data_IF_675128652920
#
_entry.id   IF_675128652920
#
_cell.length_a   1.000
_cell.length_b   1.000
_cell.length_c   1.000
_cell.angle_alpha   90.00
_cell.angle_beta   90.00
_cell.angle_gamma   90.00
#
_symmetry.space_group_name_H-M   'P 1'
#
loop_
_entity.id
_entity.type
_entity.pdbx_description
1 polymer ?
#
# COMPACT_ATOMS: atom_id res chain seq x y z
N UNK A 1 -17.97 -3.63 49.52
CA UNK A 1 -16.88 -2.56 49.16
C UNK A 1 -15.45 -2.81 48.76
N UNK A 2 -15.64 -4.55 48.54
CA UNK A 2 -14.56 -5.02 47.24
C UNK A 2 -14.91 -5.06 45.52
N UNK A 3 -15.99 -4.25 45.21
CA UNK A 3 -16.48 -4.19 44.13
C UNK A 3 -16.61 -2.52 43.23
N UNK A 4 -15.24 -1.60 44.31
CA UNK A 4 -15.23 -0.27 44.04
C UNK A 4 -13.86 -0.02 44.10
N UNK A 5 -12.90 -0.91 44.33
CA UNK A 5 -11.43 -0.76 43.58
C UNK A 5 -11.06 -1.46 42.02
N UNK A 6 -11.60 -2.40 41.49
CA UNK A 6 -11.38 -2.43 40.20
C UNK A 6 -11.66 -1.27 39.57
N UNK A 7 -12.90 -0.47 39.36
CA UNK A 7 -13.55 0.25 38.88
C UNK A 7 -12.58 1.77 38.35
N UNK A 8 -11.78 1.84 39.60
CA UNK A 8 -10.20 2.84 39.50
C UNK A 8 -8.94 2.40 38.61
N UNK A 9 -8.46 1.50 38.76
CA UNK A 9 -7.98 1.04 37.93
C UNK A 9 -8.30 0.53 36.32
N UNK A 10 -9.45 0.17 36.30
CA UNK A 10 -9.96 0.15 34.51
C UNK A 10 -10.44 1.56 34.38
N UNK A 11 -10.34 2.55 34.78
CA UNK A 11 -10.73 4.22 34.76
C UNK A 11 -9.25 4.81 34.09
N UNK A 12 -8.50 4.65 34.80
CA UNK A 12 -7.17 5.04 34.93
C UNK A 12 -6.29 4.22 33.42
N UNK A 13 -6.02 3.09 33.34
CA UNK A 13 -6.28 2.36 31.85
C UNK A 13 -6.93 2.82 30.64
N UNK A 14 -8.32 3.27 30.82
CA UNK A 14 -9.35 3.65 29.44
C UNK A 14 -8.53 4.83 29.57
N UNK A 15 -8.33 5.96 30.15
CA UNK A 15 -7.40 7.38 29.92
C UNK A 15 -6.51 7.63 29.10
N UNK A 16 -5.36 6.40 29.78
CA UNK A 16 -4.09 6.19 28.64
C UNK A 16 -4.38 5.78 27.68
N UNK A 17 -5.37 4.46 27.39
CA UNK A 17 -5.61 4.06 25.81
C UNK A 17 -6.29 5.31 25.08
N UNK A 18 -7.15 5.85 25.00
CA UNK A 18 -7.91 7.27 24.62
C UNK A 18 -6.65 8.31 24.08
N UNK A 19 -5.77 8.91 25.22
CA UNK A 19 -4.36 9.72 25.03
C UNK A 19 -3.59 9.20 23.54
N UNK A 20 -3.70 7.59 23.45
CA UNK A 20 -2.61 7.08 22.61
C UNK A 20 -3.19 6.99 21.64
N UNK A 21 -5.01 6.81 21.20
CA UNK A 21 -5.66 6.66 20.00
C UNK A 21 -5.55 8.36 19.50
N UNK A 22 -5.94 9.37 20.12
CA UNK A 22 -5.34 10.68 19.76
C UNK A 22 -4.28 11.11 19.18
N UNK A 23 -3.05 10.28 20.25
CA UNK A 23 -1.64 10.72 19.30
C UNK A 23 -1.40 10.09 17.95
N UNK A 24 -2.31 8.76 17.68
CA UNK A 24 -1.97 8.27 16.51
C UNK A 24 -2.94 9.28 15.45
N UNK A 25 -3.94 9.64 15.78
CA UNK A 25 -4.60 10.35 15.23
C UNK A 25 -4.31 12.00 14.57
N UNK A 26 -3.57 12.12 15.16
CA UNK A 26 -2.90 13.65 15.50
C UNK A 26 -1.59 13.14 14.54
N UNK A 27 -1.30 12.50 14.76
CA UNK A 27 0.20 11.74 13.47
C UNK A 27 0.02 11.54 12.49
N UNK A 28 -1.58 10.99 11.99
CA UNK A 28 -1.50 10.55 10.70
C UNK A 28 -1.89 12.35 10.06
N UNK A 29 -3.07 13.10 11.11
CA UNK A 29 -3.24 14.47 10.05
C UNK A 29 -1.56 15.51 9.96
N UNK A 30 -1.06 15.22 10.89
CA UNK A 30 0.48 15.60 10.51
C UNK A 30 1.35 14.87 8.79
N UNK A 31 1.15 14.28 8.98
CA UNK A 31 1.59 13.44 7.71
C UNK A 31 0.64 13.75 6.43
N UNK A 32 -0.69 13.78 6.50
CA UNK A 32 -1.59 14.47 5.68
C UNK A 32 -1.38 15.80 5.18
N UNK A 33 -1.19 16.80 6.30
CA UNK A 33 -0.49 18.45 6.43
C UNK A 33 0.75 18.13 4.94
N UNK A 34 1.27 17.76 5.80
CA UNK A 34 2.80 17.55 4.59
C UNK A 34 2.65 16.97 3.45
N UNK A 35 1.42 16.11 3.13
CA UNK A 35 1.18 15.72 1.96
C UNK A 35 0.40 16.75 1.39
N UNK A 36 -0.16 17.62 1.78
CA UNK A 36 -1.22 18.86 1.37
C UNK A 36 -0.13 20.17 1.06
N UNK A 37 0.64 19.96 1.85
CA UNK A 37 1.86 21.11 1.62
C UNK A 37 3.02 21.25 0.59
N UNK A 38 3.07 19.97 0.46
CA UNK A 38 4.16 19.29 -1.07
C UNK A 38 3.36 18.79 -2.32
N UNK A 39 2.03 18.81 -2.54
CA UNK A 39 1.73 18.86 -3.80
C UNK A 39 2.16 19.57 -4.19
N UNK A 40 1.76 19.44 -5.75
CA UNK A 40 2.13 20.42 -6.90
C UNK A 40 1.14 21.38 -7.09
N UNK A 41 0.66 22.13 -7.05
CA UNK A 41 -0.36 23.89 -7.30
C UNK A 41 -0.57 24.23 -8.03
N UNK A 42 0.48 24.75 -8.89
CA UNK A 42 0.90 25.55 -9.90
C UNK A 42 -0.15 25.46 -11.28
N UNK A 43 -1.07 25.86 -11.63
CA UNK A 43 -1.84 25.52 -13.23
C UNK A 43 -0.43 25.62 -13.88
N UNK A 44 -0.78 24.60 -15.17
CA UNK A 44 -0.22 24.84 -16.15
C UNK A 44 1.12 23.71 -16.10
N UNK A 45 1.74 23.67 -14.61
CA UNK A 45 2.78 22.68 -14.45
C UNK A 45 2.12 21.00 -14.95
N UNK A 46 2.67 20.75 -15.77
CA UNK A 46 2.29 18.81 -16.16
C UNK A 46 2.62 17.99 -14.92
N UNK A 47 2.73 18.24 -13.75
CA UNK A 47 2.53 17.28 -12.38
C UNK A 47 1.81 18.10 -11.96
N UNK A 48 0.76 19.06 -12.12
CA UNK A 48 -0.45 19.44 -11.48
C UNK A 48 -1.10 18.20 -10.55
N UNK A 49 -1.66 18.06 -9.55
CA UNK A 49 -2.09 17.40 -8.35
C UNK A 49 -0.92 16.04 -8.22
N UNK A 50 -0.22 15.96 -8.67
CA UNK A 50 1.19 15.27 -8.07
C UNK A 50 1.84 15.37 -6.52
N UNK A 51 1.92 14.45 -5.98
CA UNK A 51 2.68 14.63 -4.86
C UNK A 51 4.15 14.07 -4.74
N UNK A 52 4.76 15.09 -4.00
CA UNK A 52 6.43 14.76 -3.69
C UNK A 52 6.72 13.44 -3.04
N UNK A 53 7.32 12.46 -3.98
CA UNK A 53 7.61 10.96 -3.75
C UNK A 53 8.71 10.98 -2.34
N UNK A 54 9.80 11.66 -2.66
CA UNK A 54 11.14 11.74 -1.46
C UNK A 54 11.77 13.19 -1.36
N UNK A 55 12.31 13.36 -0.13
CA UNK A 55 13.27 14.65 -0.28
C UNK A 55 13.90 14.51 0.65
N UNK A 56 15.22 15.24 0.22
CA UNK A 56 16.61 14.29 1.22
C UNK A 56 16.29 16.06 1.96
N UNK A 57 16.02 15.57 3.76
CA UNK A 57 15.70 16.60 4.54
C UNK A 57 17.11 17.69 4.82
N UNK A 58 18.04 17.25 4.20
CA UNK A 58 19.19 18.29 3.96
C UNK A 58 19.87 18.69 2.56
N UNK A 59 18.83 19.91 2.20
CA UNK A 59 19.71 19.93 0.76
C UNK A 59 18.60 20.27 0.00
N UNK A 60 17.16 19.97 0.05
CA UNK A 60 16.22 19.87 -0.82
C UNK A 60 16.22 19.60 -2.30
N UNK A 61 16.78 18.24 -2.57
CA UNK A 61 16.30 17.61 -3.64
C UNK A 61 15.06 17.11 -3.54
N UNK A 62 14.12 17.18 -4.27
CA UNK A 62 12.78 16.41 -4.35
C UNK A 62 12.75 15.05 -5.90
N UNK A 63 12.08 14.16 -5.83
CA UNK A 63 11.32 13.23 -6.56
C UNK A 63 10.08 12.94 -6.56
N UNK A 64 9.43 13.30 -7.44
CA UNK A 64 7.95 13.19 -7.49
C UNK A 64 7.03 11.68 -7.54
N UNK A 65 5.88 11.53 -6.69
CA UNK A 65 5.45 10.31 -6.83
C UNK A 65 4.98 9.67 -8.24
N UNK A 66 5.55 8.69 -8.35
CA UNK A 66 4.61 7.75 -9.37
C UNK A 66 3.01 7.89 -9.11
N UNK A 67 2.52 6.60 -10.29
CA UNK A 67 1.13 6.38 -10.22
C UNK A 67 0.86 5.86 -8.88
N UNK A 68 1.33 4.76 -8.56
CA UNK A 68 1.23 4.00 -7.32
C UNK A 68 1.53 4.82 -5.76
N UNK A 69 2.61 5.58 -6.22
CA UNK A 69 2.50 6.55 -4.94
C UNK A 69 1.49 7.46 -4.85
N UNK A 70 0.89 8.28 -6.15
CA UNK A 70 -0.18 9.08 -5.82
C UNK A 70 -1.18 8.38 -5.26
N UNK A 71 -1.37 7.20 -5.91
CA UNK A 71 -3.13 6.65 -5.63
C UNK A 71 -2.68 6.35 -4.45
N UNK A 72 -1.86 5.86 -3.80
CA UNK A 72 -1.72 5.35 -1.84
C UNK A 72 -2.22 6.96 -1.04
N UNK A 73 -1.05 7.87 -1.35
CA UNK A 73 -1.10 9.20 -1.37
C UNK A 73 -2.79 9.77 -1.23
N UNK A 74 -3.41 9.49 -2.10
CA UNK A 74 -4.57 10.22 -2.37
C UNK A 74 -5.61 9.37 -1.05
N UNK A 75 -5.23 7.98 -1.71
CA UNK A 75 -5.67 7.33 -0.54
C UNK A 75 -6.12 7.93 1.09
N UNK A 76 -4.69 7.84 1.50
CA UNK A 76 -4.65 8.33 2.68
C UNK A 76 -4.88 9.60 3.03
N UNK A 77 -5.31 10.43 1.81
CA UNK A 77 -6.16 11.95 2.11
C UNK A 77 -7.09 11.63 1.99
N UNK A 78 -8.09 10.76 1.35
CA UNK A 78 -9.30 10.73 1.68
C UNK A 78 -9.79 9.94 2.76
N UNK A 79 -9.06 9.68 3.31
CA UNK A 79 -9.24 8.80 5.15
C UNK A 79 -8.88 9.52 6.08
N UNK A 80 -8.38 10.77 5.83
CA UNK A 80 -7.71 11.81 6.26
C UNK A 80 -9.02 13.01 6.20
N UNK A 81 -9.65 12.66 5.40
CA UNK A 81 -10.86 13.64 5.14
C UNK A 81 -12.33 13.17 6.14
N UNK A 82 -12.42 11.58 5.86
CA UNK A 82 -13.30 11.42 6.72
C UNK A 82 -13.01 11.23 8.13
N UNK A 83 -11.95 11.15 8.57
CA UNK A 83 -11.42 11.14 9.98
C UNK A 83 -12.25 12.41 10.26
N UNK A 84 -11.60 13.49 9.57
CA UNK A 84 -11.66 15.29 10.12
C UNK A 84 -12.46 16.11 9.17
N UNK A 85 -13.32 15.88 8.44
CA UNK A 85 -14.02 16.30 7.65
C UNK A 85 -13.28 17.69 6.85
N UNK A 86 -11.81 18.14 7.14
CA UNK A 86 -10.94 19.21 6.79
C UNK A 86 -11.22 19.05 4.79
N UNK A 87 -11.98 20.29 4.57
CA UNK A 87 -11.98 19.95 3.19
C UNK A 87 -10.56 19.81 2.35
N UNK A 88 -9.58 20.43 2.61
CA UNK A 88 -8.11 20.29 2.29
C UNK A 88 -7.41 19.31 2.11
N UNK A 89 -8.01 18.45 2.62
CA UNK A 89 -7.40 16.87 2.29
C UNK A 89 -8.61 16.10 0.91
N UNK A 90 -9.62 16.49 1.18
CA UNK A 90 -10.62 16.02 0.28
C UNK A 90 -9.93 16.77 -1.40
N UNK A 91 -9.73 18.43 -1.53
CA UNK A 91 -9.63 19.24 -2.62
C UNK A 91 -8.30 18.43 -3.02
N UNK A 92 -7.11 18.27 -1.62
CA UNK A 92 -6.18 17.26 -1.94
C UNK A 92 -5.87 16.17 -3.06
N UNK A 93 -6.94 15.21 -2.30
CA UNK A 93 -7.13 14.13 -3.11
C UNK A 93 -7.63 14.18 -4.27
N UNK A 94 -8.67 15.39 -4.73
CA UNK A 94 -9.40 15.39 -5.71
C UNK A 94 -7.92 16.21 -7.38
N UNK A 95 -6.92 16.53 -6.92
CA UNK A 95 -6.31 16.89 -7.80
C UNK A 95 -5.04 15.93 -7.86
N UNK A 96 -4.82 14.99 -7.26
CA UNK A 96 -3.83 13.55 -7.44
C UNK A 96 -4.87 13.03 -8.45
N UNK A 97 -6.22 12.59 -7.86
CA UNK A 97 -7.12 12.04 -9.24
C UNK A 97 -6.63 12.48 -10.38
N UNK A 98 -7.16 13.77 -10.45
CA UNK A 98 -7.55 14.53 -11.63
C UNK A 98 -5.68 14.33 -12.61
N UNK A 99 -4.41 14.27 -11.61
CA UNK A 99 -3.49 13.95 -12.31
C UNK A 99 -3.22 12.63 -12.36
N UNK A 100 -3.82 11.12 -11.75
CA UNK A 100 -4.22 9.93 -12.17
C UNK A 100 -4.80 9.78 -13.21
N UNK A 101 -5.79 10.53 -13.52
CA UNK A 101 -6.87 10.49 -14.74
C UNK A 101 -6.12 10.49 -15.85
N UNK A 102 -4.99 11.90 -16.02
CA UNK A 102 -4.02 12.10 -17.35
C UNK A 102 -2.68 11.36 -17.62
N UNK A 103 -2.88 10.17 -16.58
CA UNK A 103 -1.95 8.79 -17.16
C UNK A 103 -2.68 7.86 -17.52
N UNK A 104 -3.39 7.51 -17.48
CA UNK A 104 -4.67 7.03 -18.68
C UNK A 104 -4.59 6.93 -19.57
N UNK A 105 -4.20 5.47 -20.72
CA UNK A 105 -4.14 5.82 -22.13
C UNK A 105 -5.26 5.87 -22.65
N UNK A 106 -6.16 7.07 -23.13
CA UNK A 106 -7.77 6.48 -23.34
C UNK A 106 -7.73 6.90 -25.62
N UNK A 107 -6.74 6.49 -25.65
CA UNK A 107 -6.09 6.81 -27.21
C UNK A 107 -7.07 5.51 -28.00
N UNK A 108 -7.92 5.56 -28.34
CA UNK A 108 -8.83 4.32 -29.02
C UNK A 108 -7.96 3.82 -30.66
N UNK A 109 -6.68 4.65 -30.96
CA UNK A 109 -6.42 4.37 -31.72
C UNK A 109 -4.99 3.45 -31.90
N UNK A 110 -4.86 3.00 -30.46
CA UNK A 110 -3.88 2.65 -29.46
C UNK A 110 -4.24 1.22 -28.65
N UNK A 111 -4.87 0.34 -29.55
CA UNK A 111 -5.78 -0.40 -28.99
C UNK A 111 -5.05 -1.59 -27.90
N UNK A 112 -3.54 -1.57 -28.01
CA UNK A 112 -2.59 -2.37 -26.64
C UNK A 112 -2.77 -1.57 -25.46
N UNK A 113 -2.75 0.04 -25.46
CA UNK A 113 -2.54 1.03 -24.38
C UNK A 113 -3.67 1.18 -24.09
N UNK A 114 -4.81 1.17 -24.73
CA UNK A 114 -6.35 1.80 -24.11
C UNK A 114 -6.41 1.37 -22.87
N UNK A 115 -6.90 1.87 -22.02
CA UNK A 115 -7.17 1.59 -20.73
C UNK A 115 -6.04 1.40 -19.39
N UNK A 116 -4.63 1.45 -20.12
CA UNK A 116 -3.75 1.32 -19.51
C UNK A 116 -3.28 2.64 -18.71
N UNK A 117 -2.75 2.73 -17.23
CA UNK A 117 -2.16 4.03 -16.81
C UNK A 117 -0.87 3.73 -16.41
N UNK A 118 -0.21 4.89 -17.56
CA UNK A 118 1.32 5.05 -16.95
C UNK A 118 1.73 5.42 -16.02
N UNK A 119 3.35 4.90 -16.13
CA UNK A 119 4.04 5.11 -14.70
C UNK A 119 4.45 6.30 -14.07
N UNK A 120 5.28 7.40 -15.26
CA UNK A 120 5.40 8.47 -13.95
C UNK A 120 4.41 9.80 -15.06
N UNK A 121 4.51 10.08 -16.04
CA UNK A 121 3.80 11.17 -16.64
C UNK A 121 3.05 10.64 -18.08
N UNK A 122 2.57 11.74 -18.70
CA UNK A 122 1.76 10.80 -19.87
C UNK A 122 2.45 10.99 -21.28
N UNK A 123 3.49 11.09 -21.07
CA UNK A 123 4.85 10.55 -21.90
C UNK A 123 5.75 9.29 -21.67
N UNK A 124 5.24 8.71 -20.63
CA UNK A 124 6.15 7.50 -20.59
C UNK A 124 5.20 6.03 -21.14
N UNK A 125 6.36 5.54 -22.06
CA UNK A 125 5.83 3.97 -22.49
C UNK A 125 6.13 2.85 -22.65
N UNK A 126 5.73 2.66 -20.86
CA UNK A 126 5.73 1.55 -20.14
C UNK A 126 5.14 1.72 -19.25
N UNK A 127 4.44 0.70 -18.87
CA UNK A 127 4.28 0.44 -17.27
C UNK A 127 4.39 -0.27 -16.21
N UNK A 128 4.81 -0.57 -15.08
CA UNK A 128 4.18 -1.53 -13.96
C UNK A 128 2.83 -1.24 -13.77
N UNK A 129 2.38 -2.54 -14.41
CA UNK A 129 0.73 -3.08 -14.00
C UNK A 129 0.53 -2.92 -12.66
N UNK A 130 1.04 -3.57 -11.78
CA UNK A 130 1.19 -3.08 -10.36
C UNK A 130 1.10 -1.99 -9.72
N UNK A 131 1.60 -1.19 -10.26
CA UNK A 131 1.63 0.71 -9.90
C UNK A 131 0.30 1.14 -10.39
N UNK A 132 0.03 1.13 -11.60
CA UNK A 132 -0.70 1.03 -12.40
C UNK A 132 -2.48 0.83 -11.70
N UNK A 133 -2.16 -0.52 -11.14
CA UNK A 133 -3.10 -1.10 -10.57
C UNK A 133 -3.42 -0.10 -9.05
N UNK A 134 -2.48 0.08 -8.06
CA UNK A 134 -2.72 1.11 -6.99
C UNK A 134 -3.05 3.02 -7.55
N UNK A 135 -3.02 2.81 -8.30
CA UNK A 135 -3.53 4.08 -9.18
C UNK A 135 -5.01 3.88 -9.14
N UNK A 136 -5.33 2.89 -9.96
CA UNK A 136 -6.85 2.25 -10.49
C UNK A 136 -7.55 2.16 -9.34
N UNK A 137 -6.96 1.63 -8.11
CA UNK A 137 -7.76 1.41 -6.83
C UNK A 137 -8.21 2.68 -6.12
N UNK A 138 -7.10 3.45 -6.47
CA UNK A 138 -7.65 5.03 -5.78
C UNK A 138 -8.64 5.82 -6.43
N UNK A 139 -8.58 5.80 -8.04
CA UNK A 139 -9.66 6.00 -8.97
C UNK A 139 -11.16 5.64 -8.06
N UNK A 140 -10.92 4.09 -8.18
CA UNK A 140 -12.47 3.37 -7.39
C UNK A 140 -13.20 3.83 -5.51
N UNK A 141 -11.82 3.83 -5.28
CA UNK A 141 -11.95 4.47 -3.29
C UNK A 141 -12.88 6.04 -4.32
N UNK A 142 -11.88 6.70 -4.53
CA UNK A 142 -12.48 8.18 -4.83
C UNK A 142 -14.19 8.11 -5.42
N UNK A 143 -13.88 7.47 -6.56
CA UNK A 143 -15.32 6.86 -7.20
C UNK A 143 -16.28 6.41 -6.07
N UNK A 144 -15.93 5.64 -5.34
CA UNK A 144 -17.27 5.38 -4.36
C UNK A 144 -17.57 6.36 -3.47
N UNK A 145 -16.84 7.51 -2.81
CA UNK A 145 -16.61 8.13 -1.86
C UNK A 145 -17.63 9.35 -2.58
N UNK A 146 -16.81 9.69 -3.48
CA UNK A 146 -17.71 11.27 -4.30
C UNK A 146 -19.01 10.63 -4.83
N UNK A 147 -19.55 9.59 -5.28
CA UNK A 147 -20.46 9.40 -6.36
C UNK A 147 -20.02 9.36 -7.65
N UNK A 148 -18.21 9.91 -7.89
CA UNK A 148 -17.78 9.77 -8.97
C UNK A 148 -18.12 8.82 -10.10
N UNK A 149 -18.64 8.62 -11.34
CA UNK A 149 -19.12 7.17 -12.10
C UNK A 149 -17.92 7.14 -13.05
N UNK A 150 -17.09 8.14 -13.62
CA UNK A 150 -15.83 8.29 -14.39
C UNK A 150 -15.15 7.51 -13.61
N UNK A 151 -14.61 7.83 -12.67
CA UNK A 151 -13.61 7.36 -11.91
C UNK A 151 -13.98 5.56 -11.41
N UNK A 152 -14.72 5.04 -11.48
CA UNK A 152 -15.39 3.53 -11.59
C UNK A 152 -15.17 3.52 -12.94
N UNK A 153 -15.84 4.02 -13.86
CA UNK A 153 -15.52 3.21 -15.44
C UNK A 153 -14.07 3.48 -15.46
N UNK A 154 -13.28 4.19 -15.13
CA UNK A 154 -11.82 4.41 -15.53
C UNK A 154 -11.13 3.21 -14.55
N UNK A 155 -11.45 2.57 -13.29
CA UNK A 155 -11.18 1.38 -13.16
C UNK A 155 -11.21 0.47 -13.35
N UNK A 156 -12.37 0.16 -14.43
CA UNK A 156 -13.07 -1.08 -15.15
C UNK A 156 -11.78 -1.05 -16.27
N UNK A 157 -11.60 0.01 -16.96
CA UNK A 157 -11.10 -0.15 -17.64
C UNK A 157 -9.53 -0.42 -17.95
N UNK A 158 -8.98 -0.09 -16.76
CA UNK A 158 -7.53 -0.45 -16.45
C UNK A 158 -7.97 -2.13 -15.89
N UNK A 159 -8.66 -2.12 -14.98
CA UNK A 159 -8.80 -4.10 -14.89
C UNK A 159 -8.58 -4.53 -15.90
N UNK A 160 -9.46 -4.20 -16.86
CA UNK A 160 -10.06 -4.86 -17.97
C UNK A 160 -8.50 -4.80 -19.01
N UNK A 161 -7.47 -3.97 -19.08
CA UNK A 161 -6.46 -3.65 -19.48
C UNK A 161 -5.62 -4.61 -18.90
N UNK A 162 -5.47 -4.62 -17.81
CA UNK A 162 -4.63 -5.78 -16.82
C UNK A 162 -4.92 -7.10 -17.77
N UNK A 163 -6.43 -7.69 -17.41
CA UNK A 163 -6.51 -8.91 -17.46
C UNK A 163 -6.39 -9.44 -19.06
N UNK A 164 -6.25 -8.59 -19.93
CA UNK A 164 -6.22 -8.55 -21.42
C UNK A 164 -4.62 -8.88 -21.89
N UNK A 165 -4.19 -7.35 -21.42
CA UNK A 165 -2.67 -7.29 -21.81
C UNK A 165 -1.56 -7.85 -20.82
N UNK A 166 -1.23 -7.99 -19.40
CA UNK A 166 -0.76 -8.30 -18.23
C UNK A 166 -0.89 -9.25 -17.80
N UNK A 167 -2.01 -9.74 -17.53
CA UNK A 167 -2.50 -11.06 -16.73
C UNK A 167 -2.12 -12.45 -17.76
N UNK A 168 -0.97 -13.23 -16.99
CA UNK A 168 -0.38 -14.52 -17.74
C UNK A 168 -0.02 -15.16 -17.19
N UNK A 169 -0.69 -17.01 -17.08
CA UNK A 169 -0.85 -17.74 -16.30
C UNK A 169 -0.81 -17.51 -14.46
N UNK A 170 -1.94 -16.78 -14.43
CA UNK A 170 -2.68 -16.53 -13.24
C UNK A 170 -1.97 -15.49 -12.62
N UNK A 171 -1.08 -14.83 -12.90
CA UNK A 171 -0.25 -14.01 -12.46
C UNK A 171 -0.32 -12.43 -13.47
N UNK A 172 0.11 -11.26 -12.86
CA UNK A 172 0.08 -10.28 -13.58
C UNK A 172 1.82 -9.98 -13.78
N UNK A 173 2.08 -9.31 -15.36
CA UNK A 173 3.32 -9.09 -15.64
C UNK A 173 4.21 -7.94 -14.93
N UNK A 174 5.60 -7.79 -14.60
CA UNK A 174 6.07 -6.90 -13.76
C UNK A 174 6.38 -5.77 -14.52
N UNK A 175 6.78 -5.55 -15.90
CA UNK A 175 6.47 -4.34 -16.52
C UNK A 175 6.00 -5.22 -18.14
N UNK A 176 5.14 -4.09 -18.30
CA UNK A 176 4.44 -4.13 -19.87
C UNK A 176 4.93 -2.70 -20.20
N UNK A 177 5.44 -2.89 -22.15
CA UNK A 177 5.99 -1.95 -23.10
C UNK A 177 4.69 -1.54 -23.67
N UNK A 178 4.43 -0.27 -23.78
CA UNK A 178 3.37 0.21 -24.28
C UNK A 178 3.50 1.49 -25.99
N UNK A 179 5.07 1.45 -25.80
CA UNK A 179 5.99 2.29 -27.52
C UNK A 179 6.76 1.74 -27.53
N UNK A 180 8.21 2.57 -28.48
CA UNK A 180 8.93 2.41 -28.81
C UNK A 180 10.45 2.64 -27.99
N UNK A 181 9.88 3.04 -27.01
CA UNK A 181 10.82 2.99 -26.06
C UNK A 181 12.50 2.69 -25.65
N UNK A 182 12.43 1.30 -26.30
CA UNK A 182 13.04 -0.17 -26.68
C UNK A 182 13.06 -0.93 -25.40
N UNK A 183 12.57 -0.60 -24.51
CA UNK A 183 12.41 -0.97 -23.14
C UNK A 183 11.44 -2.38 -23.24
N UNK A 184 11.54 -3.74 -23.03
CA UNK A 184 11.69 -4.85 -22.87
C UNK A 184 10.13 -5.10 -22.13
N UNK A 185 8.98 -5.91 -22.04
CA UNK A 185 8.09 -6.24 -21.23
C UNK A 185 9.06 -7.11 -20.38
N UNK A 186 8.89 -6.84 -19.46
CA UNK A 186 9.50 -8.00 -17.88
C UNK A 186 8.32 -8.81 -17.96
N UNK A 187 8.30 -9.72 -17.85
CA UNK A 187 7.74 -11.22 -17.85
C UNK A 187 7.86 -11.52 -16.20
N UNK A 188 9.37 -11.54 -15.86
CA UNK A 188 9.30 -11.68 -14.17
C UNK A 188 8.17 -11.22 -13.48
N UNK A 189 8.05 -12.22 -12.23
CA UNK A 189 6.46 -12.24 -11.73
C UNK A 189 7.36 -11.62 -9.90
N UNK A 190 6.71 -10.99 -9.46
CA UNK A 190 7.11 -10.35 -8.10
C UNK A 190 5.86 -10.46 -6.81
N UNK A 191 6.36 -10.88 -5.63
CA UNK A 191 5.40 -11.08 -4.57
C UNK A 191 4.26 -9.62 -4.58
N UNK A 192 5.07 -8.67 -4.62
CA UNK A 192 4.03 -7.35 -4.62
C UNK A 192 3.16 -7.25 -5.27
N UNK A 193 2.90 -7.94 -6.26
CA UNK A 193 2.11 -8.23 -7.00
C UNK A 193 0.40 -8.44 -7.13
N UNK A 194 0.99 -9.16 -5.21
CA UNK A 194 -0.20 -9.88 -4.95
C UNK A 194 -1.38 -8.74 -4.61
N UNK A 195 -0.93 -7.48 -4.21
CA UNK A 195 -1.68 -6.41 -4.16
C UNK A 195 -3.09 -6.41 -4.81
N UNK A 196 -3.24 -6.92 -6.59
CA UNK A 196 -4.01 -7.01 -7.47
C UNK A 196 -5.22 -7.60 -6.61
N UNK A 197 -4.93 -8.63 -6.40
CA UNK A 197 -6.04 -9.95 -5.49
C UNK A 197 -7.18 -9.09 -5.09
N UNK A 198 -6.83 -7.99 -4.08
CA UNK A 198 -7.40 -7.11 -3.11
C UNK A 198 -8.02 -6.13 -4.38
N UNK A 199 -7.74 -5.53 -5.58
CA UNK A 199 -8.25 -4.53 -5.91
C UNK A 199 -9.37 -5.53 -6.54
N UNK A 200 -9.14 -6.66 -7.34
CA UNK A 200 -10.46 -7.57 -7.95
C UNK A 200 -11.00 -7.99 -7.47
N UNK A 201 -10.95 -8.17 -6.07
CA UNK A 201 -11.90 -8.40 -4.87
C UNK A 201 -13.24 -7.52 -4.92
N UNK A 202 -12.59 -6.31 -4.88
CA UNK A 202 -13.27 -4.65 -4.50
C UNK A 202 -14.15 -4.18 -6.16
N UNK A 203 -13.28 -4.68 -6.77
CA UNK A 203 -14.13 -4.25 -8.25
C UNK A 203 -15.39 -5.48 -8.45
N UNK A 204 -15.44 -6.53 -7.70
CA UNK A 204 -15.89 -7.78 -8.46
C UNK A 204 -17.24 -6.78 -7.12
N UNK A 205 -17.00 -6.80 -6.37
CA UNK A 205 -17.77 -5.61 -4.82
C UNK A 205 -18.51 -4.60 -5.60
N UNK A 206 -17.85 -4.03 -6.54
CA UNK A 206 -18.66 -2.86 -7.21
C UNK A 206 -19.12 -2.91 -8.46
N UNK A 207 -19.08 -4.21 -9.06
CA UNK A 207 -19.41 -4.24 -10.39
C UNK A 207 -20.24 -5.66 -10.73
N UNK A 208 -20.19 -6.53 -9.45
CA UNK A 208 -20.90 -8.00 -9.58
C UNK A 208 -20.02 -8.59 -11.15
N UNK A 209 -19.27 -8.67 -11.66
CA UNK A 209 -18.63 -8.64 -12.65
C UNK A 209 -17.63 -10.05 -11.75
N UNK A 210 -18.19 -11.46 -12.20
CA UNK A 210 -17.33 -12.54 -11.79
C UNK A 210 -16.24 -13.10 -12.27
N UNK A 211 -15.99 -12.42 -13.56
CA UNK A 211 -14.18 -12.60 -14.50
C UNK A 211 -13.48 -11.70 -12.91
N UNK A 212 -13.27 -10.70 -12.78
CA UNK A 212 -12.81 -10.16 -11.76
C UNK A 212 -12.58 -11.26 -10.38
N UNK A 213 -13.68 -11.40 -9.93
CA UNK A 213 -14.08 -13.48 -8.97
C UNK A 213 -12.85 -13.87 -8.89
N UNK A 214 -12.78 -14.75 -10.30
CA UNK A 214 -12.32 -15.72 -11.04
C UNK A 214 -10.86 -15.38 -10.91
N UNK A 215 -10.61 -14.26 -11.30
CA UNK A 215 -8.95 -13.60 -11.17
C UNK A 215 -8.18 -13.81 -10.06
N UNK A 216 -8.73 -12.70 -8.88
CA UNK A 216 -8.89 -12.84 -7.91
C UNK A 216 -8.51 -14.25 -6.53
N UNK A 217 -9.23 -15.11 -7.48
CA UNK A 217 -9.27 -16.30 -7.02
C UNK A 217 -7.95 -17.34 -7.28
N UNK A 218 -7.64 -17.43 -8.54
CA UNK A 218 -6.72 -17.92 -9.47
C UNK A 218 -5.54 -17.50 -9.15
N UNK A 219 -5.08 -15.91 -8.70
CA UNK A 219 -4.21 -15.65 -7.99
C UNK A 219 -4.03 -15.97 -6.77
N UNK A 220 -4.72 -15.90 -5.95
CA UNK A 220 -4.94 -16.33 -4.49
C UNK A 220 -4.12 -17.71 -4.65
N UNK A 221 -4.70 -18.75 -5.41
CA UNK A 221 -3.73 -19.62 -5.44
C UNK A 221 -2.62 -19.49 -6.05
N UNK A 222 -2.14 -19.15 -7.06
CA UNK A 222 -0.79 -18.89 -7.27
C UNK A 222 0.22 -18.43 -5.90
N UNK A 223 -0.47 -17.28 -5.56
CA UNK A 223 0.42 -16.50 -4.26
C UNK A 223 0.84 -17.15 -3.44
N UNK A 224 -0.02 -18.31 -2.70
CA UNK A 224 0.18 -19.09 -1.50
C UNK A 224 1.33 -20.02 -1.95
N UNK A 225 1.12 -20.69 -3.65
CA UNK A 225 1.98 -21.59 -4.35
C UNK A 225 3.41 -20.92 -4.23
N UNK A 226 3.44 -19.97 -5.22
CA UNK A 226 5.28 -19.34 -5.65
C UNK A 226 5.77 -18.64 -4.29
N UNK A 227 5.05 -17.69 -4.04
CA UNK A 227 5.60 -16.60 -2.84
C UNK A 227 5.80 -16.66 -1.49
N UNK A 228 4.55 -17.32 -1.19
CA UNK A 228 4.57 -18.00 0.30
C UNK A 228 5.11 -19.44 0.90
N UNK A 229 6.81 -19.32 1.02
CA UNK A 229 6.57 -20.58 1.58
C UNK A 229 6.27 -21.55 2.56
N UNK A 230 6.46 -22.73 3.20
CA UNK A 230 5.46 -23.40 4.09
C UNK A 230 6.21 -22.32 5.43
N UNK A 231 7.24 -22.23 5.56
CA UNK A 231 7.63 -21.59 7.10
C UNK A 231 7.22 -19.89 7.22
N UNK A 232 6.29 -18.94 5.92
CA UNK A 232 6.15 -18.01 5.99
C UNK A 232 6.69 -16.75 5.20
N UNK A 233 8.41 -17.27 4.97
CA UNK A 233 9.11 -16.45 3.88
C UNK A 233 8.61 -15.95 2.72
N UNK A 234 8.42 -14.89 2.47
CA UNK A 234 8.59 -14.58 1.26
C UNK A 234 9.12 -14.43 -0.25
N UNK A 235 8.88 -15.41 -0.56
CA UNK A 235 9.97 -15.17 -2.26
C UNK A 235 9.32 -14.42 -2.93
N UNK A 236 10.58 -12.96 -3.28
CA UNK A 236 10.23 -12.13 -3.92
C UNK A 236 10.30 -12.12 -5.47
N UNK A 237 10.97 -13.24 -6.19
CA UNK A 237 10.46 -13.09 -7.59
C UNK A 237 10.45 -14.82 -7.85
N UNK A 238 9.96 -14.70 -8.83
CA UNK A 238 9.44 -16.43 -8.99
C UNK A 238 9.59 -16.21 -10.99
N UNK A 239 10.61 -17.10 -11.35
CA UNK A 239 10.77 -17.52 -12.71
C UNK A 239 9.36 -18.74 -13.01
N UNK A 240 8.31 -17.89 -13.55
CA UNK A 240 7.37 -19.27 -13.74
C UNK A 240 8.02 -20.05 -15.48
N UNK A 241 8.46 -19.69 -15.96
CA UNK A 241 9.74 -20.52 -17.40
C UNK A 241 10.16 -21.33 -16.56
N UNK A 242 10.82 -21.13 -16.19
CA UNK A 242 12.38 -22.13 -15.31
C UNK A 242 11.80 -22.82 -14.02
N UNK A 243 10.88 -21.97 -13.35
CA UNK A 243 10.51 -22.74 -12.20
C UNK A 243 11.36 -21.92 -10.54
N UNK A 244 12.31 -21.46 -11.67
CA UNK A 244 13.07 -20.78 -10.70
C UNK A 244 12.92 -19.64 -9.77
N UNK A 245 12.80 -19.78 -8.27
CA UNK A 245 12.63 -18.83 -8.05
C UNK A 245 14.43 -18.30 -7.59
N UNK A 246 14.47 -16.76 -7.66
CA UNK A 246 15.23 -15.92 -7.97
C UNK A 246 15.86 -15.61 -7.00
N UNK A 247 16.78 -16.03 -5.79
CA UNK A 247 17.29 -16.30 -4.78
C UNK A 247 19.13 -16.22 -4.94
N UNK A 248 19.21 -16.33 -6.34
CA UNK A 248 20.54 -16.18 -6.51
C UNK A 248 21.41 -15.06 -6.43
N UNK A 249 22.33 -14.67 -6.23
CA UNK A 249 23.25 -13.40 -6.48
C UNK A 249 23.49 -12.92 -8.00
N UNK A 250 22.97 -13.67 -8.93
CA UNK A 250 23.54 -13.67 -10.03
C UNK A 250 22.46 -13.02 -11.07
N UNK A 251 21.11 -13.71 -10.94
CA UNK A 251 20.01 -13.42 -11.56
C UNK A 251 19.76 -12.13 -10.61
N UNK A 252 19.44 -11.70 -9.44
CA UNK A 252 19.18 -10.38 -8.62
C UNK A 252 20.44 -9.08 -9.17
N UNK A 253 21.17 -8.96 -9.20
CA UNK A 253 21.91 -8.12 -9.86
C UNK A 253 20.99 -6.68 -10.21
N UNK A 254 19.81 -6.92 -11.28
CA UNK A 254 19.06 -5.57 -11.48
C UNK A 254 18.19 -4.97 -10.02
N UNK A 255 18.19 -5.86 -9.31
CA UNK A 255 17.61 -5.28 -7.84
C UNK A 255 18.70 -4.99 -6.54
N UNK A 256 18.24 -3.79 -6.27
CA UNK A 256 18.78 -3.52 -4.98
C UNK A 256 18.43 -4.72 -3.68
N UNK A 257 20.03 -4.58 -2.94
CA UNK A 257 19.63 -5.48 -1.96
C UNK A 257 18.37 -5.34 -0.55
N UNK A 258 18.24 -3.66 -0.53
CA UNK A 258 17.00 -3.21 0.08
C UNK A 258 16.07 -3.38 -0.09
N UNK A 259 15.90 -3.28 -1.53
CA UNK A 259 14.51 -3.30 -2.35
C UNK A 259 14.29 -5.01 -2.45
N UNK A 260 14.78 -6.02 -2.15
CA UNK A 260 14.22 -7.16 -2.13
C UNK A 260 14.27 -7.38 -0.68
N UNK A 261 14.73 -7.02 0.17
CA UNK A 261 13.91 -7.42 1.61
C UNK A 261 13.32 -6.86 1.74
N UNK A 262 13.23 -5.23 1.05
CA UNK A 262 11.96 -4.99 1.73
C UNK A 262 10.14 -5.35 1.15
N UNK A 263 10.86 -5.42 0.12
CA UNK A 263 9.25 -6.62 0.00
C UNK A 263 8.99 -7.78 0.39
N UNK A 264 10.15 -8.24 1.59
CA UNK A 264 9.71 -9.43 2.31
C UNK A 264 8.61 -8.75 3.79
N UNK A 265 8.32 -7.46 3.89
CA UNK A 265 8.02 -7.31 4.86
C UNK A 265 6.73 -6.49 4.74
N UNK A 266 7.40 -5.34 3.61
CA UNK A 266 6.39 -4.65 2.38
C UNK A 266 5.35 -5.48 1.70
N UNK A 267 4.86 -6.36 1.55
CA UNK A 267 4.17 -7.42 0.93
C UNK A 267 3.39 -6.49 -0.21
N UNK A 268 3.25 -5.02 -0.11
CA UNK A 268 2.38 -4.10 -0.65
C UNK A 268 0.89 -5.12 -1.16
N UNK A 269 0.33 -4.87 0.52
CA UNK A 269 -0.90 -5.53 0.87
C UNK A 269 -1.20 -7.03 0.11
N UNK A 270 -0.10 -7.46 -0.18
CA UNK A 270 -0.79 -9.18 -0.74
C UNK A 270 -0.86 -9.93 1.05
N UNK A 271 -0.44 -9.31 1.67
CA UNK A 271 -0.90 -10.26 3.00
C UNK A 271 -2.88 -9.87 3.31
N UNK A 272 -3.17 -8.82 3.25
CA UNK A 272 -4.09 -8.41 3.20
C UNK A 272 -5.09 -8.72 2.11
N UNK A 273 -4.53 -8.93 0.81
CA UNK A 273 -5.40 -9.31 0.31
C UNK A 273 -5.68 -11.11 0.37
N UNK A 274 -4.82 -11.48 0.43
CA UNK A 274 -4.94 -13.13 1.22
C UNK A 274 -5.73 -13.40 2.44
N UNK A 275 -6.11 -12.16 3.35
CA UNK A 275 -7.29 -12.64 4.31
C UNK A 275 -8.52 -12.72 3.54
N UNK A 276 -8.46 -11.50 2.84
CA UNK A 276 -9.88 -11.32 2.16
C UNK A 276 -10.64 -12.20 1.46
N UNK A 277 -8.91 -13.13 0.84
CA UNK A 277 -8.94 -14.23 -0.36
C UNK A 277 -9.85 -15.57 0.84
N UNK A 278 -9.23 -15.64 1.38
CA UNK A 278 -9.84 -16.69 2.80
C UNK A 278 -11.02 -16.52 3.13
N UNK A 279 -11.49 -15.25 3.45
CA UNK A 279 -12.94 -14.41 3.74
C UNK A 279 -13.81 -14.93 2.61
N UNK A 280 -13.70 -14.33 1.23
CA UNK A 280 -14.34 -15.08 0.39
C UNK A 280 -14.53 -16.10 -0.11
N UNK A 281 -12.98 -17.18 -0.16
CA UNK A 281 -13.44 -18.66 -0.75
C UNK A 281 -13.22 -19.77 0.11
N UNK A 282 -13.28 -19.02 1.21
CA UNK A 282 -12.88 -20.16 2.76
C UNK A 282 -11.72 -21.66 2.63
N UNK A 283 -11.02 -20.98 1.70
CA UNK A 283 -9.44 -22.12 1.51
C UNK A 283 -8.57 -21.76 2.21
N UNK A 284 -8.47 -23.00 3.30
CA UNK A 284 -7.68 -23.63 4.78
C UNK A 284 -6.40 -22.54 4.08
N UNK A 285 -5.85 -23.38 3.32
CA UNK A 285 -4.73 -23.47 2.61
C UNK A 285 -3.92 -21.49 2.66
N UNK A 286 -4.95 -20.94 2.86
CA UNK A 286 -4.79 -19.48 2.45
C UNK A 286 -4.79 -18.92 4.24
N UNK A 287 -5.16 -19.26 5.02
CA UNK A 287 -4.71 -18.80 6.78
C UNK A 287 -3.48 -19.54 7.00
N UNK A 288 -3.46 -20.88 6.37
CA UNK A 288 -2.36 -21.60 6.94
C UNK A 288 -1.02 -20.86 6.58
N UNK A 289 -1.11 -20.38 5.66
CA UNK A 289 0.33 -19.60 5.00
C UNK A 289 0.63 -18.08 5.84
N UNK A 290 -0.95 -17.34 5.88
CA UNK A 290 -1.25 -16.20 6.58
C UNK A 290 -0.03 -16.56 8.12
N UNK A 291 -0.77 -17.40 8.83
CA UNK A 291 -0.23 -18.23 9.91
C UNK A 291 1.61 -17.94 10.08
N UNK A 292 1.59 -18.78 9.03
CA UNK A 292 3.34 -19.11 8.71
C UNK A 292 3.95 -17.32 8.32
N UNK A 293 3.43 -16.82 7.68
CA UNK A 293 3.65 -15.64 7.65
C UNK A 293 3.87 -14.61 8.56
N UNK A 294 2.73 -14.24 9.61
CA UNK A 294 2.59 -13.49 10.80
C UNK A 294 4.08 -14.20 11.56
N UNK A 295 3.90 -15.36 11.91
CA UNK A 295 5.15 -16.34 12.69
C UNK A 295 6.55 -15.71 12.07
N UNK A 296 6.85 -15.55 11.00
CA UNK A 296 7.94 -15.43 10.04
C UNK A 296 8.49 -13.71 10.27
N UNK A 297 7.51 -12.73 10.43
CA UNK A 297 7.07 -11.48 10.53
C UNK A 297 7.34 -11.36 12.46
N UNK A 298 6.99 -12.01 12.75
CA UNK A 298 7.78 -12.19 14.22
C UNK A 298 9.07 -12.40 14.90
N UNK A 299 9.79 -13.04 13.98
CA UNK A 299 10.97 -13.29 13.84
C UNK A 299 12.32 -12.62 13.39
N UNK A 300 11.34 -11.60 12.57
CA UNK A 300 12.23 -10.62 12.18
C UNK A 300 12.21 -9.11 12.65
N UNK A 301 11.40 -9.08 12.92
CA UNK A 301 11.01 -7.54 14.19
C UNK A 301 12.27 -7.51 14.75
N UNK A 302 13.11 -6.29 14.96
CA UNK A 302 14.38 -6.05 15.77
C UNK A 302 13.13 -5.86 16.90
N UNK A 303 14.25 -5.27 18.05
CA UNK A 303 14.13 -5.25 19.42
C UNK A 303 13.61 -3.46 19.24
N UNK A 304 13.71 -2.87 18.95
CA UNK A 304 13.31 -1.62 18.75
C UNK A 304 11.78 -1.73 17.87
N UNK A 305 11.44 -2.32 17.33
CA UNK A 305 10.10 -2.69 16.72
C UNK A 305 10.09 -2.73 14.93
N UNK A 306 11.57 -1.75 14.79
CA UNK A 306 11.83 -2.28 13.02
C UNK A 306 11.90 -3.33 12.53
N UNK A 307 12.45 -3.06 11.39
CA UNK A 307 12.15 -4.48 10.64
C UNK A 307 13.61 -4.78 9.95
N UNK A 308 14.65 -5.48 9.82
CA UNK A 308 15.78 -6.11 9.16
C UNK A 308 16.76 -5.09 9.41
N UNK A 309 17.92 -5.40 8.85
CA UNK A 309 19.13 -4.09 9.26
C UNK A 309 20.20 -4.33 7.34
N UNK A 310 20.57 -3.33 6.99
CA UNK A 310 19.98 -1.95 7.44
C UNK A 310 18.36 -1.86 7.81
N UNK A 311 17.97 -1.31 8.59
CA UNK A 311 16.49 -1.27 8.95
C UNK A 311 15.47 -0.49 7.56
N UNK A 312 14.17 -1.00 7.66
CA UNK A 312 13.23 -0.97 6.30
C UNK A 312 12.15 -0.01 6.92
N UNK A 313 12.03 1.28 6.99
CA UNK A 313 11.62 1.94 7.44
C UNK A 313 9.99 2.13 7.26
N UNK A 314 9.63 1.63 6.17
CA UNK A 314 8.46 1.00 5.84
C UNK A 314 7.70 -0.24 6.14
N UNK A 315 8.42 -0.92 7.04
CA UNK A 315 8.45 -2.43 6.93
C UNK A 315 7.12 -1.97 8.77
N UNK A 316 7.58 -1.30 9.66
CA UNK A 316 7.05 -0.69 10.57
C UNK A 316 5.39 -0.33 9.81
N UNK A 317 5.10 0.53 9.47
CA UNK A 317 4.02 0.49 9.24
C UNK A 317 3.07 -1.05 8.11
N UNK A 318 3.77 -1.46 7.25
CA UNK A 318 2.97 -2.50 6.88
C UNK A 318 2.79 -3.55 7.44
N UNK A 319 3.51 -4.37 8.41
CA UNK A 319 3.45 -4.75 9.30
C UNK A 319 2.09 -4.56 10.32
N UNK A 320 1.75 -3.33 10.85
CA UNK A 320 1.14 -2.81 11.40
C UNK A 320 -0.42 -3.58 10.64
N UNK A 321 -0.06 -2.96 9.37
CA UNK A 321 -1.48 -2.95 8.46
C UNK A 321 -1.58 -4.28 7.68
N UNK A 322 -1.15 -5.53 8.07
CA UNK A 322 -1.25 -6.78 8.10
C UNK A 322 -1.74 -7.24 8.96
N UNK A 323 -1.08 -7.24 10.01
CA UNK A 323 -1.10 -7.55 11.50
C UNK A 323 -2.64 -7.36 12.24
N UNK A 324 -3.06 -5.89 11.74
CA UNK A 324 -4.36 -5.46 12.49
C UNK A 324 -5.23 -6.55 11.74
N UNK A 325 -5.47 -6.49 10.43
CA UNK A 325 -6.36 -7.38 9.80
C UNK A 325 -6.69 -8.97 9.89
N UNK A 326 -5.09 -9.51 10.08
CA UNK A 326 -4.96 -10.55 10.60
C UNK A 326 -5.71 -10.53 11.80
N UNK A 327 -5.70 -9.97 12.58
CA UNK A 327 -6.52 -10.59 14.30
C UNK A 327 -7.78 -10.63 13.65
N UNK A 328 -8.50 -10.45 12.57
CA UNK A 328 -9.69 -10.93 12.38
C UNK A 328 -10.00 -12.42 12.04
N UNK A 329 -8.85 -12.36 11.93
CA UNK A 329 -8.94 -14.34 11.45
C UNK A 329 -7.81 -15.35 12.68
N UNK A 330 -6.75 -14.73 13.41
CA UNK A 330 -6.31 -15.27 13.88
C UNK A 330 -6.85 -15.81 15.60
N UNK A 331 -5.94 -17.19 15.24
CA UNK A 331 -6.83 -17.93 16.73
C UNK A 331 -6.21 -17.03 17.95
N UNK A 332 -7.26 -17.19 19.31
CA UNK A 332 -6.93 -16.24 20.48
C UNK A 332 -5.41 -16.63 20.90
N UNK A 333 -4.90 -17.68 20.78
CA UNK A 333 -3.32 -18.33 21.14
C UNK A 333 -2.65 -16.99 20.48
N UNK A 334 -2.74 -16.60 19.52
CA UNK A 334 -2.01 -15.79 18.59
C UNK A 334 -2.06 -14.21 18.71
N UNK A 335 -3.30 -13.89 19.29
CA UNK A 335 -3.51 -12.32 19.54
C UNK A 335 -3.04 -11.47 20.24
N UNK A 336 -1.86 -11.90 21.27
CA UNK A 336 -1.03 -11.26 22.39
C UNK A 336 0.55 -11.20 22.15
N UNK A 337 0.73 -11.94 21.05
CA UNK A 337 2.11 -11.90 20.32
C UNK A 337 1.86 -10.83 19.05
N UNK A 338 0.80 -10.90 18.49
CA UNK A 338 -0.29 -9.89 17.32
C UNK A 338 0.28 -8.66 18.33
N UNK A 339 -0.37 -8.34 18.96
CA UNK A 339 -0.54 -7.29 19.44
C UNK A 339 0.61 -6.55 20.32
N UNK A 340 1.29 -7.15 20.73
CA UNK A 340 3.09 -6.76 21.27
C UNK A 340 3.88 -6.75 19.84
N UNK A 341 3.42 -7.10 18.91
CA UNK A 341 4.42 -7.10 17.66
C UNK A 341 3.93 -5.58 16.87
N UNK A 342 2.61 -5.19 16.95
CA UNK A 342 1.84 -3.77 16.28
C UNK A 342 2.30 -2.86 17.54
N UNK A 343 2.56 -3.04 18.86
CA UNK A 343 2.59 -2.24 19.86
C UNK A 343 4.20 -1.92 19.18
N UNK A 344 5.08 -2.75 19.54
CA UNK A 344 6.55 -2.05 18.93
C UNK A 344 6.64 -1.66 17.58
N UNK A 345 5.78 -1.90 16.53
CA UNK A 345 5.98 -1.29 15.09
C UNK A 345 5.74 -0.19 15.34
N UNK A 346 4.71 0.12 15.71
CA UNK A 346 3.65 1.56 16.06
C UNK A 346 4.54 2.72 16.59
N UNK A 347 5.73 2.37 17.77
CA UNK A 347 6.54 3.22 18.68
C UNK A 347 7.24 3.25 17.84
N UNK A 348 8.33 2.28 17.18
CA UNK A 348 9.36 2.71 16.02
C UNK A 348 8.66 3.58 15.17
N UNK A 349 7.98 3.09 14.27
CA UNK A 349 6.90 3.58 12.91
C UNK A 349 6.79 5.57 13.43
N UNK A 350 6.20 5.79 14.86
CA UNK A 350 6.41 7.11 15.48
C UNK A 350 7.66 7.67 15.77
N UNK A 351 8.42 7.20 15.76
CA UNK A 351 9.91 7.62 15.97
C UNK A 351 10.40 8.30 14.93
N UNK A 352 10.27 7.70 13.40
CA UNK A 352 10.25 7.95 12.35
C UNK A 352 9.90 9.40 12.05
N UNK A 353 8.55 10.32 12.67
CA UNK A 353 7.90 10.95 12.03
C UNK A 353 8.62 12.26 12.56
N UNK A 354 9.02 13.54 11.56
CA UNK A 354 9.72 14.58 11.41
C UNK A 354 9.29 15.53 12.21
N UNK A 355 9.38 16.48 13.45
CA UNK A 355 9.08 17.29 13.59
C UNK A 355 10.03 18.67 13.20
N UNK A 356 9.52 19.64 12.30
CA UNK A 356 10.14 20.62 11.95
C UNK A 356 9.60 21.94 11.59
N UNK A 357 10.03 23.00 11.87
CA UNK A 357 9.43 24.52 11.30
C UNK A 357 9.42 24.64 9.89
N UNK A 358 9.97 23.42 9.31
CA UNK A 358 10.27 23.64 7.12
C UNK A 358 8.51 22.66 7.51
N UNK A 359 7.29 23.31 7.07
CA UNK A 359 6.38 22.81 6.59
C UNK A 359 6.62 21.66 5.38
N UNK A 360 7.57 21.71 4.11
CA UNK A 360 8.30 20.91 3.41
C UNK A 360 8.67 19.46 4.29
N UNK A 361 8.93 19.37 5.80
CA UNK A 361 9.43 18.21 6.41
C UNK A 361 8.64 17.81 7.34
N UNK A 362 8.34 18.51 8.28
CA UNK A 362 6.63 18.59 9.33
C UNK A 362 6.27 17.68 9.11
N UNK A 363 6.12 16.74 9.83
CA UNK A 363 4.76 15.62 9.82
C UNK A 363 5.35 13.99 9.05
N UNK A 364 6.25 14.66 8.16
CA UNK A 364 6.58 13.50 7.39
C UNK A 364 7.09 12.36 7.60
N UNK A 365 7.31 10.98 7.66
CA UNK A 365 8.03 9.99 8.05
C UNK A 365 9.28 9.55 7.23
N UNK A 366 10.42 9.33 8.09
CA UNK A 366 11.82 8.96 7.48
C UNK A 366 11.51 7.57 6.31
N UNK A 367 12.07 7.40 5.41
CA UNK A 367 12.07 6.29 4.84
C UNK A 367 13.57 6.19 3.65
N UNK A 368 12.83 5.24 2.95
CA UNK A 368 14.20 5.15 1.43
C UNK A 368 13.82 6.28 0.52
N UNK A 369 15.51 6.71 0.10
CA UNK A 369 15.49 7.43 -1.03
C UNK A 369 14.80 6.88 -2.39
N UNK A 370 14.83 8.13 -3.11
CA UNK A 370 14.17 7.53 -4.74
C UNK A 370 14.27 6.26 -5.07
N UNK A 371 15.74 5.40 -5.04
CA UNK A 371 16.32 4.41 -5.76
C UNK A 371 15.43 3.43 -4.80
N UNK A 372 14.23 3.52 -4.17
CA UNK A 372 14.43 2.03 -2.71
C UNK A 372 15.23 1.56 -2.09
N UNK A 373 16.38 2.69 -1.74
CA UNK A 373 17.64 1.96 -0.68
C UNK A 373 17.41 2.53 0.19
N UNK A 374 17.93 2.08 1.12
CA UNK A 374 17.80 2.74 3.24
C UNK A 374 18.28 4.32 2.84
N UNK A 375 17.37 4.72 3.80
CA UNK A 375 17.72 6.31 3.66
C UNK A 375 18.66 6.97 4.66
N UNK A 376 19.01 6.58 5.49
CA UNK A 376 20.34 6.48 6.41
C UNK A 376 20.00 7.84 7.52
N UNK A 377 18.31 7.68 7.33
CA UNK A 377 17.31 9.13 8.40
C UNK A 377 17.58 10.16 7.53
N UNK A 378 18.16 10.13 6.58
CA UNK A 378 18.11 11.53 5.60
C UNK A 378 16.89 11.76 4.65
N UNK A 379 16.39 11.09 4.44
CA UNK A 379 15.32 11.05 3.29
C UNK A 379 13.96 10.84 4.31
N UNK A 380 12.86 11.73 3.63
CA UNK A 380 11.28 11.63 3.95
C UNK A 380 10.75 10.93 2.85
N UNK A 381 9.89 10.26 2.62
CA UNK A 381 9.53 9.45 1.86
C UNK A 381 7.39 8.98 1.73
N UNK A 382 6.75 9.32 0.71
CA UNK A 382 5.50 9.24 0.66
C UNK A 382 4.96 7.96 0.93
N UNK A 383 5.64 6.86 0.46
CA UNK A 383 5.13 5.34 0.93
C UNK A 383 5.37 5.42 2.21
N UNK A 384 6.46 5.84 2.88
CA UNK A 384 6.37 5.37 4.49
C UNK A 384 5.11 6.63 4.93
N UNK A 385 5.39 7.62 4.60
CA UNK A 385 4.41 8.61 5.22
C UNK A 385 2.63 8.06 5.20
N UNK A 386 2.25 7.46 3.87
CA UNK A 386 0.93 7.31 3.22
C UNK A 386 0.63 5.80 4.20
N UNK A 387 1.48 4.66 4.12
CA UNK A 387 1.42 3.30 4.90
C UNK A 387 1.35 4.22 6.42
N UNK A 388 1.82 4.95 7.04
CA UNK A 388 1.63 5.21 7.99
C UNK A 388 0.19 6.25 8.49
N UNK A 389 0.12 6.79 7.84
CA UNK A 389 -1.25 7.08 7.87
C UNK A 389 -2.51 6.08 7.92
N UNK A 390 -2.33 5.07 7.19
CA UNK A 390 -3.45 3.73 7.11
C UNK A 390 -2.96 3.09 8.32
N UNK A 391 -1.87 2.65 8.89
CA UNK A 391 -1.55 1.95 10.64
C UNK A 391 -2.15 2.60 11.28
N UNK A 392 -1.60 4.23 11.30
CA UNK A 392 -2.27 4.71 12.47
C UNK A 392 -3.67 5.02 12.54
N UNK A 393 -4.21 5.02 11.36
CA UNK A 393 -5.93 5.08 11.44
C UNK A 393 -6.72 3.73 11.33
N UNK A 394 -6.07 2.80 11.36
CA UNK A 394 -6.58 1.48 11.46
C UNK A 394 -6.22 1.14 13.02
N UNK A 395 -5.25 1.84 13.50
CA UNK A 395 -5.07 1.22 15.35
C UNK A 395 -6.02 2.36 16.13
N UNK A 396 -6.51 3.41 15.58
CA UNK A 396 -7.43 4.36 16.16
C UNK A 396 -8.76 4.13 16.23
N UNK A 397 -8.50 2.80 15.41
CA UNK A 397 -10.43 2.32 15.47
C UNK A 397 -10.86 2.88 13.95
N UNK A 398 -10.33 3.10 12.99
CA UNK A 398 -11.39 3.84 11.80
C UNK A 398 -10.73 2.76 10.55
N UNK A 399 -11.88 2.64 10.03
CA UNK A 399 -11.79 1.83 8.42
C UNK A 399 -10.60 2.80 8.01
N UNK A 400 -9.92 1.90 7.05
CA UNK A 400 -9.48 2.80 5.75
C UNK A 400 -10.30 2.74 4.32
N UNK A 401 -10.40 3.11 3.21
CA UNK A 401 -10.74 3.38 2.08
C UNK A 401 -9.60 2.16 1.09
N UNK A 402 -10.50 1.07 0.35
CA UNK A 402 -11.68 0.92 0.29
C UNK A 402 -12.43 -0.22 1.77
N UNK A 403 -12.22 -0.09 2.77
CA UNK A 403 -12.63 -1.04 3.55
C UNK A 403 -13.82 -0.62 4.56
N UNK A 404 -14.96 -0.43 3.53
CA UNK A 404 -15.78 -0.43 3.73
C UNK A 404 -16.66 1.02 4.12
N UNK A 405 -17.86 1.78 3.27
CA UNK A 405 -18.69 2.81 3.68
C UNK A 405 -19.27 2.12 5.22
N UNK A 406 -19.95 3.06 5.31
CA UNK A 406 -20.97 2.96 6.74
C UNK A 406 -21.80 3.02 6.03
N UNK A 407 -22.68 1.49 5.71
CA UNK A 407 -23.95 1.99 5.45
C UNK A 407 -24.65 3.42 6.10
N UNK A 408 -25.29 3.84 5.28
CA UNK A 408 -25.56 5.19 5.55
C UNK A 408 -27.35 4.42 5.87
N UNK A 409 -27.32 3.75 7.26
CA UNK A 409 -28.53 3.40 7.96
C UNK A 409 -29.63 4.92 7.89
#
# INVERSE_FOLDING_TARGET
MLKSINAEKDSESSIDQQKVLELYQASAVKAGDWMVNNQVRKPFDANYGRLLYARLVKGGWDAYSTNWTTGFGAIALLSLYDLTKDEKYLESAEYAIRYIKSLQCLDSRKPCSFGAIVEETPQSEWIHPRDGLSAAWALLCYGRYMSDAQCIERAVLYADWILKNAYRRNWILATVALGPSGRDTDITQASCQGGAILFFLDLYRETQNFHYLDAAHSMSDYYVEKFISPDGEITILYDDLTGRRYEDEASLKKFSYDWREMHKINDDFSGISLIESFQQFGVSTYRDRLKAYAKWIFKKQNADGGFMKPELEVGSATAVIFLTKYLEIAEPEEVAQIEDTIARSLHHLMSLQQVSDDKGVNGAFLGMNSACTYGNGEWINLRVSAYGVFALLMQSGHSLFPLRKPSLE
#
